data_IF_501936454389
#
_entry.id   IF_501936454389
#
_cell.length_a   1.000
_cell.length_b   1.000
_cell.length_c   1.000
_cell.angle_alpha   90.00
_cell.angle_beta   90.00
_cell.angle_gamma   90.00
#
_symmetry.space_group_name_H-M   'P 1'
#
loop_
_entity.id
_entity.type
_entity.pdbx_description
1 polymer ?
#
# COMPACT_ATOMS: atom_id res chain seq x y z
N UNK A 1 -12.54 -16.68 1.96
CA UNK A 1 -11.26 -17.25 1.46
C UNK A 1 -10.78 -18.11 2.85
N UNK A 2 -10.91 -17.81 3.94
CA UNK A 2 -10.60 -18.95 4.83
C UNK A 2 -10.99 -19.99 4.79
N UNK A 3 -12.65 -20.01 5.21
CA UNK A 3 -13.34 -21.39 5.18
C UNK A 3 -12.91 -22.08 3.72
N UNK A 4 -12.69 -21.51 3.00
CA UNK A 4 -12.48 -22.28 1.37
C UNK A 4 -11.30 -23.23 1.59
N UNK A 5 -9.89 -22.74 2.27
CA UNK A 5 -8.74 -23.59 2.62
C UNK A 5 -8.65 -24.17 3.86
N UNK A 6 -9.91 -24.15 4.61
CA UNK A 6 -10.16 -24.98 5.60
C UNK A 6 -10.47 -26.22 4.81
N UNK A 7 -11.51 -25.90 4.01
CA UNK A 7 -11.95 -27.63 3.19
C UNK A 7 -11.02 -27.77 2.51
N UNK A 8 -10.14 -27.35 2.24
CA UNK A 8 -9.10 -28.53 1.23
C UNK A 8 -8.33 -28.93 2.11
N UNK A 9 -8.35 -29.08 3.18
CA UNK A 9 -7.66 -30.11 4.31
C UNK A 9 -8.75 -31.58 4.81
N UNK A 10 -9.97 -31.41 4.53
CA UNK A 10 -11.11 -32.17 4.50
C UNK A 10 -11.32 -33.55 3.52
N UNK A 11 -10.67 -33.74 2.57
CA UNK A 11 -10.66 -34.60 2.02
C UNK A 11 -10.33 -35.97 2.07
N UNK A 12 -9.89 -35.61 3.39
CA UNK A 12 -9.98 -37.57 3.65
C UNK A 12 -10.83 -38.62 4.93
N UNK A 13 -11.31 -39.46 4.60
CA UNK A 13 -12.83 -39.99 5.27
C UNK A 13 -12.79 -39.32 7.03
N UNK A 14 -11.72 -39.67 7.65
CA UNK A 14 -11.73 -39.18 8.98
C UNK A 14 -11.34 -37.84 9.61
N UNK A 15 -11.46 -36.91 8.37
CA UNK A 15 -11.54 -35.15 8.54
C UNK A 15 -12.30 -34.85 8.12
N UNK A 16 -13.89 -35.08 7.53
CA UNK A 16 -15.19 -34.51 7.82
C UNK A 16 -15.24 -33.35 8.45
N UNK A 17 -15.18 -33.40 9.51
CA UNK A 17 -15.16 -32.31 10.49
C UNK A 17 -14.98 -31.00 10.23
N UNK A 18 -13.38 -30.93 9.28
CA UNK A 18 -13.13 -30.01 8.81
C UNK A 18 -13.68 -29.36 7.55
N UNK A 19 -14.03 -29.71 7.50
CA UNK A 19 -15.92 -29.57 6.41
C UNK A 19 -16.76 -28.75 6.82
N UNK A 20 -17.67 -29.20 8.06
CA UNK A 20 -17.98 -28.18 8.79
C UNK A 20 -17.87 -27.35 9.35
N UNK A 21 -16.25 -27.27 9.63
CA UNK A 21 -15.61 -25.99 10.12
C UNK A 21 -15.78 -24.99 9.32
N UNK A 22 -14.84 -25.28 8.39
CA UNK A 22 -15.20 -24.06 6.66
C UNK A 22 -16.36 -23.91 6.56
N UNK A 23 -17.15 -24.41 6.24
CA UNK A 23 -18.66 -24.41 6.20
C UNK A 23 -19.35 -23.36 7.36
N UNK A 24 -18.70 -23.72 8.52
CA UNK A 24 -19.55 -22.69 9.70
C UNK A 24 -18.35 -21.21 10.02
N UNK A 25 -17.35 -21.08 8.90
CA UNK A 25 -16.63 -19.78 8.99
C UNK A 25 -17.13 -19.25 7.79
N UNK A 26 -17.96 -20.01 6.53
CA UNK A 26 -18.06 -19.53 5.59
C UNK A 26 -19.51 -18.83 5.82
N UNK A 27 -20.39 -19.37 6.96
CA UNK A 27 -21.72 -19.24 6.89
C UNK A 27 -21.81 -17.54 7.42
N UNK A 28 -20.74 -17.91 8.57
CA UNK A 28 -20.98 -16.14 9.61
C UNK A 28 -20.29 -15.19 7.98
N UNK A 29 -19.52 -15.29 7.64
CA UNK A 29 -19.40 -14.71 6.63
C UNK A 29 -20.55 -13.85 5.64
N UNK A 30 -21.46 -14.48 5.43
CA UNK A 30 -22.77 -14.95 4.21
C UNK A 30 -23.79 -13.53 5.34
N UNK A 31 -23.71 -13.53 6.46
CA UNK A 31 -24.77 -12.58 6.79
C UNK A 31 -24.25 -11.21 6.71
N UNK A 32 -23.12 -10.70 6.57
CA UNK A 32 -22.05 -9.65 6.58
C UNK A 32 -22.55 -9.48 4.87
N UNK A 33 -22.32 -10.17 3.84
CA UNK A 33 -22.06 -10.04 2.75
C UNK A 33 -23.45 -9.49 1.99
N UNK A 34 -24.46 -10.74 2.61
CA UNK A 34 -26.10 -9.77 2.31
C UNK A 34 -26.44 -8.58 2.93
N UNK A 35 -25.78 -7.71 3.52
CA UNK A 35 -26.34 -6.68 4.27
C UNK A 35 -25.57 -5.54 2.91
N UNK A 36 -24.48 -5.98 2.55
CA UNK A 36 -23.78 -4.78 1.86
C UNK A 36 -24.69 -4.55 -0.07
N UNK A 37 -25.46 -5.31 -0.32
CA UNK A 37 -26.30 -4.49 -1.64
C UNK A 37 -27.56 -3.50 -1.13
N UNK A 38 -28.27 -3.61 -0.11
CA UNK A 38 -28.91 -2.20 0.24
C UNK A 38 -28.12 -1.33 1.08
N UNK A 39 -27.13 -1.02 1.48
CA UNK A 39 -26.50 0.27 2.22
C UNK A 39 -25.74 0.44 1.45
N UNK A 40 -25.04 0.17 -0.10
CA UNK A 40 -24.02 0.44 -0.99
C UNK A 40 -25.29 1.28 -1.86
N UNK A 41 -26.25 0.57 -2.30
CA UNK A 41 -27.52 1.37 -3.32
C UNK A 41 -28.05 2.56 -2.44
N UNK A 42 -28.42 2.47 -1.32
CA UNK A 42 -29.09 3.40 -0.38
C UNK A 42 -27.66 4.62 -0.34
N UNK A 43 -26.59 4.56 -0.24
CA UNK A 43 -25.27 5.53 -0.11
C UNK A 43 -24.96 6.15 -1.49
N UNK A 44 -24.93 5.25 -2.42
CA UNK A 44 -24.24 5.40 -3.59
C UNK A 44 -25.00 6.13 -5.01
N UNK A 45 -26.56 5.65 -5.09
CA UNK A 45 -27.77 5.78 -5.85
C UNK A 45 -28.94 6.70 -5.50
N UNK A 46 -29.25 7.23 -6.33
CA UNK A 46 -30.24 8.50 -5.87
C UNK A 46 -31.48 7.19 -5.56
N UNK A 47 -32.47 8.01 -5.03
CA UNK A 47 -33.84 6.55 -4.63
C UNK A 47 -34.41 6.19 -5.22
N UNK A 48 -34.74 6.69 -6.44
CA UNK A 48 -35.54 6.45 -7.88
C UNK A 48 -34.57 4.72 -8.20
N UNK A 49 -33.03 4.87 -8.25
CA UNK A 49 -32.48 3.39 -8.51
C UNK A 49 -31.54 2.90 -7.47
N UNK A 50 -31.88 3.03 -6.16
CA UNK A 50 -31.90 1.93 -5.27
C UNK A 50 -32.34 0.73 -5.23
N UNK A 51 -33.15 0.18 -5.83
CA UNK A 51 -34.28 -1.22 -6.02
C UNK A 51 -33.47 -1.99 -6.85
N UNK A 52 -33.20 -1.08 -7.84
CA UNK A 52 -32.63 -1.71 -8.94
C UNK A 52 -31.21 -2.19 -9.20
N UNK A 53 -30.40 -0.81 -8.15
CA UNK A 53 -28.71 -1.19 -7.79
C UNK A 53 -28.74 -2.12 -6.46
N UNK A 54 -30.06 -2.74 -5.79
CA UNK A 54 -29.77 -3.66 -4.74
C UNK A 54 -30.13 -5.05 -5.63
N UNK A 55 -31.42 -4.71 -6.34
CA UNK A 55 -31.49 -6.15 -7.30
C UNK A 55 -30.26 -6.66 -8.46
N UNK A 56 -29.49 -5.92 -8.86
CA UNK A 56 -28.19 -6.09 -9.51
C UNK A 56 -27.33 -7.10 -8.51
N UNK A 57 -27.10 -6.62 -6.90
CA UNK A 57 -25.87 -6.60 -6.47
C UNK A 57 -26.67 -8.22 -5.56
N UNK A 58 -27.65 -8.85 -5.46
CA UNK A 58 -28.42 -9.89 -4.95
C UNK A 58 -28.08 -10.61 -6.32
N UNK A 59 -28.71 -10.55 -6.73
CA UNK A 59 -28.71 -11.57 -8.67
C UNK A 59 -27.02 -12.11 -8.71
N UNK A 60 -26.18 -11.17 -8.20
CA UNK A 60 -24.46 -12.21 -8.32
C UNK A 60 -24.78 -13.15 -6.99
N UNK A 61 -25.39 -12.81 -5.61
CA UNK A 61 -25.81 -14.01 -4.85
C UNK A 61 -26.33 -15.23 -5.55
N UNK A 62 -27.07 -14.87 -6.04
CA UNK A 62 -28.17 -16.04 -6.89
C UNK A 62 -27.34 -16.80 -7.96
N UNK A 63 -26.53 -15.94 -8.65
CA UNK A 63 -25.85 -16.96 -9.86
C UNK A 63 -24.63 -17.15 -9.01
N UNK A 64 -24.00 -17.41 -7.95
CA UNK A 64 -23.02 -17.87 -7.49
C UNK A 64 -23.57 -19.21 -6.91
N UNK A 65 -25.06 -19.23 -5.49
CA UNK A 65 -25.44 -20.48 -5.20
C UNK A 65 -25.79 -21.54 -6.48
N UNK A 66 -26.38 -20.91 -7.67
CA UNK A 66 -26.63 -21.81 -8.94
C UNK A 66 -25.79 -22.70 -9.54
N UNK A 67 -24.37 -21.79 -9.48
CA UNK A 67 -22.90 -22.63 -9.43
C UNK A 67 -23.06 -23.33 -8.40
N UNK A 68 -22.90 -23.38 -7.48
CA UNK A 68 -22.53 -23.74 -6.70
C UNK A 68 -23.27 -25.08 -6.36
N UNK A 69 -24.79 -25.52 -7.13
CA UNK A 69 -25.49 -26.74 -6.75
C UNK A 69 -24.47 -27.41 -8.47
N UNK A 70 -24.66 -26.59 -9.25
CA UNK A 70 -23.90 -27.32 -10.22
C UNK A 70 -22.78 -27.93 -10.69
N UNK A 71 -21.43 -27.15 -10.19
CA UNK A 71 -20.38 -27.60 -9.89
C UNK A 71 -19.85 -28.80 -9.13
N UNK A 72 -20.22 -28.93 -8.08
CA UNK A 72 -20.13 -30.29 -7.53
C UNK A 72 -20.16 -31.80 -7.93
N UNK A 73 -21.52 -31.66 -8.67
CA UNK A 73 -22.11 -33.16 -8.87
C UNK A 73 -21.38 -33.39 -10.51
N UNK A 74 -20.32 -31.75 -10.77
CA UNK A 74 -19.84 -31.97 -12.54
C UNK A 74 -18.45 -32.57 -12.37
N UNK A 75 -17.75 -32.02 -11.04
CA UNK A 75 -16.12 -32.01 -11.05
C UNK A 75 -16.50 -33.39 -10.08
N UNK A 76 -17.42 -34.30 -9.28
CA UNK A 76 -17.05 -35.11 -8.49
C UNK A 76 -17.95 -36.10 -8.62
N UNK A 77 -17.19 -37.69 -9.49
CA UNK A 77 -17.62 -38.56 -9.90
C UNK A 77 -18.62 -39.55 -8.86
N UNK A 78 -19.73 -40.01 -9.16
CA UNK A 78 -20.53 -40.80 -8.40
C UNK A 78 -19.86 -42.24 -8.44
N UNK A 79 -18.64 -42.14 -7.93
CA UNK A 79 -18.49 -44.05 -8.40
C UNK A 79 -18.19 -44.87 -6.85
N UNK A 80 -17.92 -45.71 -7.00
CA UNK A 80 -18.07 -46.63 -5.26
C UNK A 80 -16.29 -46.31 -5.11
N UNK A 81 -15.22 -45.59 -5.78
CA UNK A 81 -13.98 -45.95 -5.98
C UNK A 81 -14.29 -44.57 -4.70
N UNK A 82 -13.21 -44.62 -3.59
CA UNK A 82 -13.19 -43.69 -2.59
C UNK A 82 -12.33 -42.65 -3.03
N UNK A 83 -11.17 -43.00 -3.94
CA UNK A 83 -10.35 -42.42 -4.27
C UNK A 83 -10.43 -41.37 -5.52
N UNK A 84 -11.74 -41.84 -5.97
CA UNK A 84 -11.78 -40.63 -7.56
C UNK A 84 -12.63 -40.12 -6.70
N UNK A 85 -13.62 -40.08 -6.10
CA UNK A 85 -14.27 -38.96 -5.20
C UNK A 85 -13.29 -37.98 -4.14
N UNK A 86 -12.68 -38.62 -3.51
CA UNK A 86 -11.49 -37.87 -2.98
C UNK A 86 -11.00 -36.95 -3.97
N UNK A 87 -9.94 -37.48 -5.39
CA UNK A 87 -9.90 -36.57 -6.16
C UNK A 87 -10.81 -35.35 -6.68
N UNK A 88 -11.86 -35.70 -6.66
CA UNK A 88 -12.79 -34.79 -6.93
C UNK A 88 -13.10 -33.43 -6.21
N UNK A 89 -13.61 -34.07 -5.09
CA UNK A 89 -13.26 -33.08 -4.10
C UNK A 89 -12.44 -32.24 -3.73
N UNK A 90 -10.71 -32.76 -4.23
CA UNK A 90 -9.43 -31.94 -4.03
C UNK A 90 -9.60 -31.03 -4.99
N UNK A 91 -9.95 -31.40 -6.54
CA UNK A 91 -10.24 -30.93 -7.52
C UNK A 91 -10.90 -29.49 -7.10
N UNK A 92 -12.22 -29.57 -6.87
CA UNK A 92 -13.01 -28.63 -6.06
C UNK A 92 -12.84 -27.60 -5.18
N UNK A 93 -12.37 -28.16 -3.70
CA UNK A 93 -11.73 -27.43 -2.86
C UNK A 93 -10.71 -26.44 -3.07
N UNK A 94 -9.49 -26.93 -3.71
CA UNK A 94 -8.33 -25.89 -4.58
C UNK A 94 -8.97 -25.48 -5.53
N UNK A 95 -9.41 -25.46 -6.52
CA UNK A 95 -10.11 -24.62 -7.37
C UNK A 95 -11.06 -23.46 -6.80
N UNK A 96 -12.02 -23.58 -5.76
CA UNK A 96 -13.00 -22.66 -5.48
C UNK A 96 -11.59 -21.78 -4.21
N UNK A 97 -10.28 -22.27 -3.72
CA UNK A 97 -10.24 -21.83 -2.56
C UNK A 97 -9.17 -20.75 -3.93
N UNK A 98 -8.33 -21.34 -4.95
CA UNK A 98 -7.49 -20.55 -5.89
C UNK A 98 -8.00 -19.41 -6.47
N UNK A 99 -9.31 -19.38 -7.02
CA UNK A 99 -10.44 -18.43 -7.34
C UNK A 99 -10.67 -16.99 -6.78
N UNK A 100 -11.35 -17.59 -5.27
CA UNK A 100 -11.64 -17.02 -4.45
C UNK A 100 -10.10 -15.99 -4.29
N UNK A 101 -8.76 -16.63 -3.92
CA UNK A 101 -7.88 -15.68 -3.47
C UNK A 101 -7.52 -15.01 -4.76
N UNK A 102 -7.74 -15.53 -5.72
CA UNK A 102 -7.51 -14.63 -7.39
C UNK A 102 -8.12 -13.55 -7.57
N UNK A 103 -9.83 -13.87 -7.14
CA UNK A 103 -10.50 -12.42 -7.79
C UNK A 103 -10.42 -11.84 -6.42
N UNK A 104 -9.80 -11.76 -4.86
CA UNK A 104 -9.85 -10.97 -3.98
C UNK A 104 -8.35 -9.92 -4.11
N UNK A 105 -7.36 -10.85 -4.72
CA UNK A 105 -6.17 -9.93 -5.00
C UNK A 105 -6.38 -9.39 -6.23
N UNK A 106 -6.96 -9.73 -7.20
CA UNK A 106 -7.33 -8.62 -8.33
C UNK A 106 -8.31 -7.88 -8.11
N UNK A 107 -9.34 -7.61 -6.75
CA UNK A 107 -9.68 -6.83 -6.63
C UNK A 107 -9.40 -6.10 -6.28
N UNK A 108 -8.65 -6.01 -5.24
CA UNK A 108 -7.62 -5.33 -4.23
C UNK A 108 -7.08 -4.50 -5.03
N UNK A 109 -5.99 -5.40 -5.54
CA UNK A 109 -4.73 -4.48 -6.01
C UNK A 109 -5.17 -3.67 -7.69
N UNK A 110 -6.54 -3.92 -8.48
CA UNK A 110 -6.90 -3.53 -9.61
C UNK A 110 -7.93 -2.06 -8.97
N UNK A 111 -8.19 -1.44 -7.53
CA UNK A 111 -8.58 -1.12 -6.66
C UNK A 111 -7.57 0.23 -6.77
N UNK A 112 -6.58 -0.17 -5.95
CA UNK A 112 -5.47 0.36 -5.65
C UNK A 112 -5.25 1.53 -6.69
N UNK A 113 -4.32 0.25 -7.53
CA UNK A 113 -3.91 0.82 -9.15
C UNK A 113 -4.36 1.56 -10.03
N UNK A 114 -6.06 1.58 -9.58
CA UNK A 114 -7.09 2.61 -10.37
C UNK A 114 -7.47 3.75 -9.54
N UNK A 115 -6.84 3.94 -8.21
CA UNK A 115 -6.92 5.05 -7.91
C UNK A 115 -5.81 6.13 -8.37
N UNK A 116 -5.57 7.37 -8.49
CA UNK A 116 -4.83 7.97 -9.68
C UNK A 116 -3.76 8.65 -8.56
N UNK A 117 -4.17 9.39 -7.28
CA UNK A 117 -3.28 10.25 -6.10
C UNK A 117 -2.57 8.71 -5.65
N UNK A 118 -2.97 7.67 -5.55
CA UNK A 118 -2.03 6.48 -4.73
C UNK A 118 -0.95 5.59 -6.22
N UNK A 119 -1.30 5.79 -6.97
CA UNK A 119 -0.39 5.66 -8.22
C UNK A 119 0.77 6.66 -8.19
N UNK A 120 0.49 8.11 -8.33
CA UNK A 120 1.97 9.00 -8.00
C UNK A 120 2.27 9.09 -6.59
N UNK A 121 1.28 8.50 -5.76
CA UNK A 121 2.39 8.66 -4.43
C UNK A 121 3.41 7.03 -4.28
N UNK A 122 2.73 5.59 -5.45
CA UNK A 122 3.53 4.92 -5.48
C UNK A 122 4.71 5.14 -6.23
N UNK A 123 4.71 5.59 -7.36
CA UNK A 123 5.50 5.90 -7.83
C UNK A 123 6.65 6.75 -7.11
N UNK A 124 6.29 8.31 -6.96
CA UNK A 124 7.11 9.35 -5.85
C UNK A 124 7.74 8.93 -4.64
N UNK A 125 7.17 7.96 -4.17
CA UNK A 125 7.96 7.12 -3.19
C UNK A 125 8.70 6.27 -3.36
N UNK A 126 8.41 5.10 -4.29
CA UNK A 126 9.40 4.38 -4.67
C UNK A 126 10.66 5.09 -5.36
N UNK A 127 10.23 6.16 -6.51
CA UNK A 127 11.36 6.94 -6.32
C UNK A 127 12.45 7.80 -5.52
N UNK A 128 11.95 8.06 -4.50
CA UNK A 128 12.75 8.33 -3.02
C UNK A 128 13.17 8.04 -2.79
N UNK A 129 13.03 6.60 -2.01
CA UNK A 129 13.77 5.78 -1.51
C UNK A 129 14.03 4.47 -2.23
N UNK A 130 14.14 4.57 -3.40
CA UNK A 130 14.98 4.11 -4.33
C UNK A 130 16.52 4.81 -4.79
N UNK A 131 16.12 5.99 -4.63
CA UNK A 131 17.66 6.75 -4.73
C UNK A 131 18.32 6.84 -3.19
N UNK A 132 17.53 7.32 -2.17
CA UNK A 132 18.07 6.28 -0.99
C UNK A 132 18.98 5.42 -0.75
N UNK A 133 18.41 4.06 -1.45
CA UNK A 133 19.21 2.80 -1.45
C UNK A 133 20.60 2.56 -2.14
N UNK A 134 19.90 3.30 -3.73
CA UNK A 134 21.41 3.84 -4.55
C UNK A 134 22.32 4.35 -3.88
N UNK A 135 22.19 5.55 -3.07
CA UNK A 135 23.31 6.46 -2.46
C UNK A 135 23.78 5.48 -1.46
N UNK A 136 22.94 4.89 -0.58
CA UNK A 136 23.36 4.29 0.63
C UNK A 136 24.53 3.11 0.07
N UNK A 137 24.40 2.44 -1.48
CA UNK A 137 25.01 1.10 -1.91
C UNK A 137 26.39 1.82 -2.46
N UNK A 138 26.33 2.83 -3.29
CA UNK A 138 27.20 3.55 -4.12
C UNK A 138 28.10 4.15 -3.10
N UNK A 139 27.44 4.87 -1.79
CA UNK A 139 27.71 5.88 -0.16
C UNK A 139 29.83 5.35 -0.74
N UNK A 140 30.32 4.51 -0.38
CA UNK A 140 31.61 3.71 0.25
C UNK A 140 32.11 4.32 -0.95
N UNK A 141 31.50 3.96 -2.43
CA UNK A 141 32.54 4.24 -3.71
C UNK A 141 32.61 5.59 -3.99
N UNK A 142 31.68 6.55 -3.67
CA UNK A 142 31.77 7.89 -3.95
C UNK A 142 32.21 8.69 -3.10
N UNK A 143 32.46 8.15 -1.74
CA UNK A 143 33.47 8.95 -0.69
C UNK A 143 34.71 8.70 -1.05
N UNK A 144 35.05 7.17 -0.91
CA UNK A 144 36.57 7.32 -1.52
C UNK A 144 37.44 7.55 -2.31
N UNK A 145 36.51 7.62 -3.80
CA UNK A 145 37.32 8.52 -4.62
C UNK A 145 37.76 10.24 -4.33
N UNK A 146 36.89 10.92 -3.56
CA UNK A 146 37.39 11.95 -2.78
C UNK A 146 38.55 11.99 -1.29
N UNK A 147 37.90 11.07 -0.84
CA UNK A 147 38.94 10.85 0.34
C UNK A 147 39.55 8.98 0.24
N UNK A 148 40.84 9.54 -0.40
CA UNK A 148 41.38 7.88 -0.30
C UNK A 148 42.07 7.45 0.82
N UNK A 149 41.38 5.77 1.48
CA UNK A 149 41.81 5.48 2.68
C UNK A 149 41.10 5.67 3.84
N UNK A 150 40.16 6.83 3.58
CA UNK A 150 39.35 6.87 4.85
C UNK A 150 37.61 5.95 4.73
N UNK A 151 38.07 4.82 4.56
CA UNK A 151 37.22 3.94 4.96
C UNK A 151 36.38 4.00 6.18
N UNK A 152 36.96 4.57 7.03
CA UNK A 152 36.31 4.13 8.64
C UNK A 152 35.22 5.19 8.13
N UNK A 153 35.30 6.77 7.58
CA UNK A 153 35.20 7.63 7.72
C UNK A 153 33.68 7.21 6.93
N UNK A 154 33.80 6.64 5.65
CA UNK A 154 32.91 6.06 4.82
C UNK A 154 31.59 5.82 5.34
N UNK A 155 32.41 4.07 6.30
CA UNK A 155 31.41 3.69 7.54
C UNK A 155 30.41 4.45 7.94
N UNK A 156 31.01 5.42 8.56
CA UNK A 156 30.55 6.63 9.65
C UNK A 156 29.67 7.51 8.90
N UNK A 157 29.66 8.37 7.91
CA UNK A 157 28.66 9.06 7.09
C UNK A 157 27.48 7.78 6.90
N UNK A 158 27.66 6.65 6.64
CA UNK A 158 26.01 5.57 6.10
C UNK A 158 26.00 5.35 7.63
N UNK A 159 26.31 5.53 8.43
CA UNK A 159 25.24 5.19 9.60
C UNK A 159 24.71 6.19 10.13
N UNK A 160 25.39 7.29 10.10
CA UNK A 160 24.95 8.60 10.58
C UNK A 160 23.67 8.90 9.59
N UNK A 161 23.79 8.81 7.69
CA UNK A 161 22.50 8.75 7.39
C UNK A 161 21.24 8.03 8.08
N UNK A 162 21.49 6.88 8.14
CA UNK A 162 20.87 5.98 9.06
C UNK A 162 20.00 6.60 9.96
N UNK A 163 21.23 6.92 11.64
CA UNK A 163 20.43 7.40 12.44
C UNK A 163 19.87 9.10 12.59
N UNK A 164 20.34 9.83 11.56
CA UNK A 164 20.03 10.94 11.27
C UNK A 164 18.12 10.67 10.66
N UNK A 165 18.51 9.76 9.70
CA UNK A 165 17.13 9.31 9.53
C UNK A 165 15.94 8.78 10.17
N UNK A 166 16.19 8.03 11.01
CA UNK A 166 15.83 7.24 12.28
C UNK A 166 14.68 8.66 13.12
N UNK A 167 16.00 9.38 13.27
CA UNK A 167 14.87 10.64 14.13
C UNK A 167 14.34 12.08 12.90
N UNK A 168 14.77 11.78 11.81
CA UNK A 168 13.82 12.56 10.59
C UNK A 168 12.46 11.95 10.89
N UNK A 169 12.29 10.63 10.48
CA UNK A 169 10.99 9.45 10.73
C UNK A 169 10.04 9.73 12.02
N UNK A 170 10.81 10.15 13.10
CA UNK A 170 9.93 10.48 14.07
C UNK A 170 9.36 11.56 14.07
N UNK A 171 10.68 13.11 13.62
CA UNK A 171 10.06 14.52 13.72
C UNK A 171 8.85 14.34 12.46
N UNK A 172 9.06 14.20 11.61
CA UNK A 172 8.09 13.87 10.40
C UNK A 172 7.04 13.37 10.47
N UNK A 173 6.75 11.96 11.51
CA UNK A 173 5.30 11.60 11.93
C UNK A 173 4.58 12.65 12.79
N UNK A 174 5.29 13.16 13.55
CA UNK A 174 4.95 14.24 14.96
C UNK A 174 4.17 15.32 14.47
N UNK A 175 5.11 16.08 13.22
CA UNK A 175 4.57 17.18 12.53
C UNK A 175 3.71 16.92 11.53
N UNK A 176 3.38 15.44 11.00
CA UNK A 176 2.03 15.13 10.57
C UNK A 176 0.93 14.11 11.66
N UNK A 177 1.03 14.35 12.63
CA UNK A 177 0.03 14.02 13.61
C UNK A 177 -0.58 15.35 13.98
N UNK A 178 -0.10 16.56 14.14
CA UNK A 178 -0.09 17.78 14.60
C UNK A 178 -1.16 18.57 13.79
N UNK A 179 -0.31 18.61 12.25
CA UNK A 179 -0.56 18.85 11.25
C UNK A 179 -1.84 18.53 10.11
N UNK A 180 -2.09 17.47 10.21
CA UNK A 180 -2.78 16.80 9.28
C UNK A 180 -2.55 16.84 7.82
N UNK A 181 -1.65 17.41 7.38
CA UNK A 181 -1.67 18.28 6.07
C UNK A 181 -0.60 17.14 5.22
N UNK A 182 -0.98 16.20 5.05
CA UNK A 182 -0.23 14.93 4.26
C UNK A 182 0.30 15.42 2.98
N UNK A 183 -0.21 15.68 2.01
CA UNK A 183 0.02 16.45 0.78
C UNK A 183 1.23 17.65 1.14
N UNK A 184 1.16 18.63 1.61
CA UNK A 184 2.33 19.57 1.74
C UNK A 184 3.26 18.79 3.09
N UNK A 185 3.39 18.47 3.58
CA UNK A 185 4.23 17.32 4.50
C UNK A 185 5.15 16.98 3.83
N UNK A 186 4.51 15.76 3.03
CA UNK A 186 5.43 14.82 1.84
C UNK A 186 5.79 15.83 1.04
N UNK A 187 5.15 16.87 0.71
CA UNK A 187 5.98 17.70 -1.15
C UNK A 187 6.97 18.43 0.05
N UNK A 188 7.03 19.18 1.09
CA UNK A 188 8.26 19.53 1.99
C UNK A 188 9.49 18.60 2.41
N UNK A 189 9.06 17.89 2.30
CA UNK A 189 10.03 17.01 2.79
C UNK A 189 10.62 16.30 1.68
N UNK A 190 9.89 15.76 0.31
CA UNK A 190 10.16 15.80 -0.86
C UNK A 190 11.00 16.51 -1.60
N UNK A 191 10.68 17.92 -1.64
CA UNK A 191 11.92 19.07 -1.92
C UNK A 191 13.02 18.94 -1.48
N UNK A 192 12.87 18.91 0.35
CA UNK A 192 14.39 19.46 0.63
C UNK A 192 14.81 18.23 0.60
N UNK A 193 14.53 16.90 0.30
CA UNK A 193 15.29 15.58 -0.35
C UNK A 193 16.15 15.55 -1.79
N UNK A 194 15.43 16.54 -2.34
CA UNK A 194 15.68 17.16 -3.83
C UNK A 194 17.21 17.67 -3.40
N UNK A 195 16.61 18.84 -3.29
CA UNK A 195 17.70 20.23 -2.49
C UNK A 195 19.11 19.62 -1.61
N UNK A 196 18.66 18.84 -1.21
CA UNK A 196 19.92 18.48 -0.07
C UNK A 196 20.46 17.01 -1.36
N UNK A 197 20.02 16.60 -1.62
CA UNK A 197 20.82 15.97 -2.60
C UNK A 197 21.17 16.47 -4.19
N UNK A 198 21.06 17.45 -4.24
CA UNK A 198 21.60 18.75 -4.94
C UNK A 198 23.19 19.06 -4.65
N UNK A 199 22.81 19.68 -3.35
CA UNK A 199 24.16 20.11 -2.50
C UNK A 199 25.10 19.20 -1.86
N UNK A 200 24.62 17.95 -2.24
CA UNK A 200 25.67 16.54 -1.30
C UNK A 200 26.03 16.17 -3.16
N UNK A 201 25.97 16.63 -4.08
CA UNK A 201 26.46 16.46 -5.07
C UNK A 201 27.74 17.28 -5.64
N UNK A 202 27.46 18.18 -5.23
CA UNK A 202 29.08 19.43 -4.99
C UNK A 202 29.65 19.14 -3.85
N UNK A 203 29.07 19.14 -2.67
CA UNK A 203 29.91 19.29 -1.65
C UNK A 203 30.88 17.98 -1.43
N UNK A 204 31.31 17.00 -2.36
CA UNK A 204 32.51 16.03 -2.49
C UNK A 204 33.55 16.40 -3.34
N UNK A 205 33.03 17.77 -3.85
CA UNK A 205 34.39 18.17 -4.65
C UNK A 205 35.07 19.18 -3.71
N UNK A 206 34.44 19.86 -2.86
CA UNK A 206 34.67 20.89 -1.30
C UNK A 206 36.12 20.26 -0.77
N UNK A 207 35.98 18.49 -0.51
CA UNK A 207 36.91 18.11 -0.06
C UNK A 207 37.34 18.43 1.37
N UNK A 208 35.95 18.56 2.14
CA UNK A 208 35.74 19.13 3.19
C UNK A 208 34.60 18.09 4.10
N UNK A 209 35.23 16.82 4.68
CA UNK A 209 34.95 16.10 5.28
C UNK A 209 33.81 16.13 6.33
N UNK A 210 33.88 17.28 7.15
CA UNK A 210 33.15 17.27 8.08
C UNK A 210 31.61 18.23 7.59
N UNK A 211 31.67 18.54 6.43
CA UNK A 211 30.61 19.25 5.78
C UNK A 211 30.00 18.34 4.75
N UNK A 212 30.77 16.92 4.22
CA UNK A 212 29.75 15.83 4.14
C UNK A 212 28.88 15.08 5.00
N UNK A 213 29.64 14.75 6.23
CA UNK A 213 28.63 14.50 6.88
C UNK A 213 27.47 15.03 7.50
N UNK A 214 27.93 16.29 7.88
CA UNK A 214 26.67 16.88 7.54
C UNK A 214 25.25 17.11 6.51
N UNK A 215 25.82 17.38 5.50
CA UNK A 215 25.05 16.92 4.28
C UNK A 215 24.67 15.82 4.01
N UNK A 216 25.24 14.93 4.27
CA UNK A 216 24.22 13.47 4.59
C UNK A 216 23.69 12.60 5.46
N UNK A 217 23.97 13.40 6.76
CA UNK A 217 23.01 13.37 7.68
C UNK A 217 22.03 14.01 7.33
N UNK A 218 21.34 15.29 6.51
CA UNK A 218 20.25 16.02 6.27
C UNK A 218 19.93 15.35 5.23
N UNK A 219 20.38 14.62 4.05
CA UNK A 219 19.89 14.16 3.31
C UNK A 219 19.25 12.82 3.90
N UNK A 220 20.00 11.88 4.62
CA UNK A 220 18.88 10.82 5.92
C UNK A 220 17.83 11.03 6.07
N UNK A 221 17.83 12.46 7.21
CA UNK A 221 16.78 12.99 7.44
C UNK A 221 15.29 13.08 6.90
N UNK A 222 15.55 13.60 5.43
CA UNK A 222 14.62 14.26 4.75
C UNK A 222 13.83 12.81 4.07
N UNK A 223 15.45 11.94 3.47
CA UNK A 223 14.71 10.70 2.53
C UNK A 223 14.48 9.53 3.52
N UNK A 224 14.47 9.67 4.81
CA UNK A 224 13.94 8.21 5.55
C UNK A 224 12.65 8.83 6.16
N UNK A 225 12.75 10.05 6.70
CA UNK A 225 11.33 11.02 7.17
C UNK A 225 10.12 10.83 6.41
N UNK A 226 10.68 10.54 5.23
CA UNK A 226 9.51 10.33 3.83
C UNK A 226 8.82 8.87 4.19
N UNK A 227 9.11 7.86 4.62
CA UNK A 227 8.98 6.36 5.18
C UNK A 227 7.20 6.68 5.73
N UNK A 228 7.57 6.88 6.97
CA UNK A 228 6.56 7.10 7.86
C UNK A 228 5.13 7.75 7.34
N UNK A 229 5.83 8.85 6.76
CA UNK A 229 4.92 9.73 6.09
C UNK A 229 3.44 9.52 4.52
N UNK A 230 4.33 8.89 4.03
CA UNK A 230 4.72 8.22 2.36
C UNK A 230 3.43 7.27 2.96
N UNK A 231 3.32 6.01 4.47
CA UNK A 231 2.53 5.10 4.81
C UNK A 231 1.40 5.33 5.03
N UNK A 232 1.25 6.73 6.05
CA UNK A 232 0.02 7.50 6.55
C UNK A 232 -0.13 8.19 5.37
N UNK A 233 0.08 8.83 4.51
CA UNK A 233 -0.90 9.14 3.27
C UNK A 233 -1.09 8.71 2.12
N UNK A 234 -0.79 6.88 2.01
CA UNK A 234 -0.99 5.90 1.57
C UNK A 234 -2.29 5.41 1.94
N UNK A 235 -2.07 5.08 3.39
CA UNK A 235 -3.62 4.88 4.13
C UNK A 235 -4.68 5.92 4.42
N UNK A 236 -4.46 7.19 4.27
CA UNK A 236 -5.42 8.15 3.69
C UNK A 236 -6.16 8.37 2.82
N UNK A 237 -5.23 8.01 1.63
CA UNK A 237 -5.82 7.88 0.10
C UNK A 237 -6.64 6.68 -0.42
N UNK A 238 -6.38 5.67 0.33
CA UNK A 238 -6.80 4.19 -0.07
C UNK A 238 -7.62 3.89 0.77
N UNK A 239 -8.37 4.95 1.98
CA UNK A 239 -9.23 4.41 2.64
C UNK A 239 -10.85 3.87 1.75
N UNK A 240 -10.61 3.05 2.12
CA UNK A 240 -11.13 2.21 3.19
C UNK A 240 -10.75 0.78 3.20
N UNK A 241 -9.04 0.58 2.18
CA UNK A 241 -9.00 -0.39 2.06
C UNK A 241 -7.85 -0.87 3.10
N UNK A 242 -7.33 -2.04 3.00
CA UNK A 242 -6.34 -2.23 4.18
C UNK A 242 -5.33 -1.91 4.13
N UNK A 243 -4.30 -1.05 5.13
CA UNK A 243 -3.53 -0.37 4.97
C UNK A 243 -2.18 -1.46 5.16
N UNK A 244 -2.07 -2.38 5.50
CA UNK A 244 -1.22 -3.69 4.76
C UNK A 244 -0.55 -3.74 3.51
N UNK A 245 -2.09 -3.46 2.46
CA UNK A 245 -2.29 -4.07 1.30
C UNK A 245 -0.99 -2.59 0.57
N UNK A 246 -1.74 -2.13 1.23
CA UNK A 246 -1.53 -0.34 0.39
C UNK A 246 0.56 0.16 0.74
N UNK A 247 0.40 0.04 2.19
CA UNK A 247 2.01 0.14 2.35
C UNK A 247 2.88 -1.28 1.98
N UNK A 248 2.70 -2.42 1.54
CA UNK A 248 3.36 -3.28 1.34
C UNK A 248 3.28 -3.11 -0.48
N UNK A 249 2.93 -2.16 -1.25
CA UNK A 249 2.94 -1.90 -2.68
C UNK A 249 3.50 -0.81 -2.04
N UNK A 250 3.95 0.33 -1.37
CA UNK A 250 5.03 1.05 -1.54
C UNK A 250 6.13 0.09 -1.34
N UNK A 251 6.45 -0.72 -0.47
CA UNK A 251 7.54 -1.32 -0.28
C UNK A 251 7.97 -1.72 -1.32
N UNK A 252 7.45 -2.66 -2.05
CA UNK A 252 7.49 -2.81 -3.55
C UNK A 252 8.21 -1.86 -4.36
N UNK A 253 7.30 -0.93 -4.63
CA UNK A 253 8.08 0.03 -5.64
C UNK A 253 8.70 0.39 -5.08
N UNK A 254 9.46 0.97 -3.75
CA UNK A 254 10.77 1.18 -3.33
C UNK A 254 11.59 0.42 -3.81
N UNK A 255 11.83 -1.22 -3.52
CA UNK A 255 12.66 -2.19 -3.72
C UNK A 255 12.72 -2.35 -5.69
N UNK A 256 11.69 -2.54 -6.07
CA UNK A 256 12.37 -2.30 -7.51
C UNK A 256 12.98 -0.66 -8.57
N UNK A 257 12.58 0.61 -7.23
CA UNK A 257 13.30 1.39 -8.18
C UNK A 257 14.56 1.19 -7.17
N UNK A 258 15.00 1.14 -6.12
CA UNK A 258 16.22 1.04 -5.91
C UNK A 258 17.09 -0.38 -6.68
N UNK A 259 16.25 -1.20 -7.06
CA UNK A 259 17.41 -2.05 -7.42
C UNK A 259 17.75 -1.27 -8.47
N UNK A 260 16.84 -0.28 -9.89
CA UNK A 260 17.14 0.41 -10.56
C UNK A 260 18.35 1.36 -10.71
N UNK A 261 17.74 2.30 -9.67
CA UNK A 261 18.75 3.30 -9.45
C UNK A 261 20.06 2.66 -9.37
N UNK A 262 20.13 1.47 -8.35
CA UNK A 262 21.47 0.93 -7.97
C UNK A 262 22.21 0.25 -9.39
N UNK A 263 21.78 -0.19 -9.71
CA UNK A 263 22.34 -1.03 -10.91
C UNK A 263 22.56 0.04 -12.13
N UNK A 264 21.46 1.09 -12.23
CA UNK A 264 21.99 1.95 -13.22
C UNK A 264 23.46 3.03 -12.52
N UNK A 265 23.24 3.38 -11.63
CA UNK A 265 24.38 4.09 -10.31
C UNK A 265 25.20 3.67 -10.67
N UNK A 266 25.58 2.25 -10.22
CA UNK A 266 26.81 1.04 -10.31
C UNK A 266 27.75 1.29 -11.63
N UNK A 267 26.90 1.05 -12.48
CA UNK A 267 27.15 0.56 -14.41
C UNK A 267 27.82 2.27 -14.61
N UNK A 268 26.77 3.51 -14.17
CA UNK A 268 27.43 4.60 -14.41
C UNK A 268 29.01 5.07 -13.82
N UNK A 269 28.60 4.48 -12.09
CA UNK A 269 30.04 4.93 -11.76
C UNK A 269 31.10 4.28 -12.12
N UNK A 270 31.76 3.23 -13.04
CA UNK A 270 32.39 2.38 -13.69
C UNK A 270 32.54 3.19 -14.84
N UNK A 271 31.70 3.78 -15.83
CA UNK A 271 32.11 4.13 -16.62
C UNK A 271 31.81 5.50 -17.00
N UNK A 272 31.63 6.33 -15.82
CA UNK A 272 31.79 7.91 -15.83
C UNK A 272 31.99 8.45 -14.81
N UNK A 273 31.41 9.24 -13.75
CA UNK A 273 31.99 9.72 -12.54
C UNK A 273 30.25 9.81 -11.94
N UNK A 274 31.15 9.30 -10.38
CA UNK A 274 30.25 10.19 -9.53
C UNK A 274 29.12 11.36 -9.65
N UNK A 275 29.28 12.56 -10.32
CA UNK A 275 28.55 13.56 -10.42
C UNK A 275 27.51 13.51 -11.70
N UNK A 276 27.48 12.26 -12.31
CA UNK A 276 26.50 11.64 -12.86
C UNK A 276 25.69 10.87 -12.87
N UNK A 277 25.91 10.02 -11.90
CA UNK A 277 25.14 9.64 -11.00
C UNK A 277 24.67 10.19 -10.35
N UNK A 278 25.14 11.52 -9.66
CA UNK A 278 23.76 11.79 -8.48
C UNK A 278 22.96 12.73 -9.18
N UNK A 279 24.01 13.28 -10.58
CA UNK A 279 22.67 13.87 -11.56
C UNK A 279 21.55 13.38 -11.73
N UNK A 280 22.10 11.98 -12.36
CA UNK A 280 20.46 10.97 -12.74
C UNK A 280 19.34 11.04 -11.34
N UNK A 281 20.23 10.67 -10.14
CA UNK A 281 19.35 10.63 -8.79
C UNK A 281 18.57 11.54 -8.92
N UNK A 282 19.02 13.19 -8.83
CA UNK A 282 18.80 14.52 -9.32
C UNK A 282 17.56 14.48 -9.80
N UNK A 283 18.08 13.98 -11.48
CA UNK A 283 16.68 13.57 -12.41
C UNK A 283 15.22 12.43 -11.80
N UNK A 284 15.53 11.86 -10.74
CA UNK A 284 14.67 11.10 -10.68
C UNK A 284 13.87 11.82 -9.74
N UNK A 285 14.79 12.13 -8.78
CA UNK A 285 13.62 12.94 -7.15
C UNK A 285 13.40 14.14 -8.01
N UNK A 286 13.43 14.44 -8.78
CA UNK A 286 12.72 16.12 -9.65
C UNK A 286 11.98 15.64 -10.30
N UNK A 287 11.42 14.11 -10.96
CA UNK A 287 9.98 13.16 -11.35
C UNK A 287 9.59 13.30 -10.48
N UNK A 288 9.80 12.64 -9.17
CA UNK A 288 8.92 12.27 -8.10
C UNK A 288 8.72 13.66 -7.16
N UNK A 289 9.80 14.40 -7.63
CA UNK A 289 8.69 15.62 -6.56
C UNK A 289 7.37 16.32 -7.51
N UNK A 290 7.80 16.50 -8.54
CA UNK A 290 6.74 16.98 -9.63
C UNK A 290 5.73 16.01 -9.50
N UNK A 291 5.60 14.96 -9.54
CA UNK A 291 4.46 13.64 -9.06
C UNK A 291 4.57 13.61 -8.11
N UNK A 292 4.59 14.12 -6.92
CA UNK A 292 4.07 14.56 -5.40
C UNK A 292 3.11 15.59 -5.61
N UNK A 293 3.81 16.85 -6.36
CA UNK A 293 2.86 17.95 -6.32
C UNK A 293 1.73 17.76 -6.82
N UNK A 294 1.54 17.05 -8.22
CA UNK A 294 0.13 16.24 -8.30
C UNK A 294 -0.55 15.33 -7.87
N UNK A 295 -0.53 15.08 -6.78
CA UNK A 295 -0.99 14.52 -6.08
C UNK A 295 -2.48 15.33 -5.42
N UNK A 296 -3.28 15.07 -5.73
CA UNK A 296 -4.59 15.32 -4.82
C UNK A 296 -5.05 15.03 -3.21
N UNK A 297 -4.60 15.83 -2.55
CA UNK A 297 -4.70 15.69 -0.99
C UNK A 297 -6.68 15.51 -1.16
N UNK A 298 -7.16 13.88 -0.84
CA UNK A 298 -8.74 13.84 -0.49
C UNK A 298 -8.42 12.68 0.97
N UNK A 299 -8.83 13.55 1.68
CA UNK A 299 -8.53 13.35 3.32
C UNK A 299 -9.79 12.37 3.56
N UNK A 300 -9.60 11.29 2.92
CA UNK A 300 -11.34 9.92 3.02
C UNK A 300 -11.12 9.27 4.51
N UNK A 301 -10.24 8.92 4.96
CA UNK A 301 -10.03 8.19 6.44
C UNK A 301 -10.74 9.70 7.31
N UNK A 302 -10.06 10.89 7.23
CA UNK A 302 -10.77 11.87 8.19
C UNK A 302 -11.99 12.47 7.69
N UNK A 303 -12.13 12.71 6.00
CA UNK A 303 -13.74 12.76 5.88
C UNK A 303 -14.64 11.85 6.77
N UNK A 304 -14.61 10.45 6.27
CA UNK A 304 -15.33 9.60 6.99
C UNK A 304 -15.46 9.63 8.60
N UNK A 305 -14.45 9.96 9.20
CA UNK A 305 -14.38 9.71 10.87
C UNK A 305 -15.17 11.26 11.43
N UNK A 306 -15.13 12.23 10.22
CA UNK A 306 -16.12 13.43 10.34
C UNK A 306 -17.11 13.41 10.78
N UNK A 307 -17.72 12.49 9.52
CA UNK A 307 -19.59 12.36 9.15
C UNK A 307 -20.00 10.95 10.04
N UNK A 308 -19.14 10.41 10.98
CA UNK A 308 -19.05 9.26 12.10
C UNK A 308 -19.85 10.00 13.36
N UNK A 309 -19.05 11.32 13.01
CA UNK A 309 -19.35 12.11 14.90
C UNK A 309 -20.74 12.47 14.70
N UNK A 310 -21.17 12.06 16.24
CA UNK A 310 -22.78 12.07 16.26
C UNK A 310 -23.23 13.36 16.37
N UNK A 311 -22.52 14.72 16.31
CA UNK A 311 -22.94 16.01 16.37
C UNK A 311 -23.43 16.36 14.72
N UNK A 312 -23.07 15.54 13.84
CA UNK A 312 -24.16 15.21 12.96
C UNK A 312 -25.56 14.63 12.86
N UNK A 313 -25.56 13.46 13.33
CA UNK A 313 -26.63 12.64 13.97
C UNK A 313 -27.45 13.32 14.57
N UNK A 314 -27.25 14.17 15.63
CA UNK A 314 -27.95 15.04 16.76
C UNK A 314 -28.77 16.12 15.57
N UNK A 315 -28.23 16.45 14.50
CA UNK A 315 -28.69 17.83 13.39
C UNK A 315 -29.82 17.26 12.50
N UNK A 316 -29.39 15.62 11.66
CA UNK A 316 -30.34 15.03 11.26
C UNK A 316 -31.88 14.98 11.57
N UNK A 317 -32.37 15.18 13.14
CA UNK A 317 -33.19 14.78 13.48
C UNK A 317 -33.70 16.30 14.13
N UNK A 318 -34.63 17.47 13.13
CA UNK A 318 -35.04 17.90 13.73
C UNK A 318 -36.61 17.59 13.27
N UNK A 319 -37.91 17.53 14.14
CA UNK A 319 -39.55 17.14 13.57
C UNK A 319 -39.71 16.01 13.96
N UNK A 320 -39.77 15.46 15.25
CA UNK A 320 -40.89 14.65 15.52
C UNK A 320 -41.22 14.48 17.14
N UNK A 321 -41.21 15.81 17.88
CA UNK A 321 -41.93 16.22 19.09
C UNK A 321 -42.97 17.20 19.26
N UNK A 322 -43.79 17.33 17.56
CA UNK A 322 -44.88 18.35 18.34
C UNK A 322 -46.40 18.18 17.24
N UNK A 323 -47.21 17.14 17.79
CA UNK A 323 -47.95 16.44 17.37
C UNK A 323 -48.67 15.23 18.32
N UNK A 324 -48.89 15.55 19.31
CA UNK A 324 -49.33 14.60 20.71
C UNK A 324 -49.41 15.77 22.02
N UNK A 325 -50.49 16.39 21.56
CA UNK A 325 -51.36 17.12 22.34
C UNK A 325 -52.34 17.72 22.19
N UNK A 326 -53.77 16.80 21.62
CA UNK A 326 -55.08 16.93 21.83
C UNK A 326 -55.39 15.69 22.16
#
# INVERSE_FOLDING_TARGET
MIGAWIKCGSVDENRFWLSFIGQMVSAMSQIFILGIPPRLAAVWFSADQVSTACAVGVFGNQLGVAMGFLLPPVIVPTSEDKDEIAHGLRIMFFGVASLCTALFILIIFGRLMRNRNYVLLLLSYGMNVGVFYGISTLLNQTVLQYFPGQTKSAGQIGLLIVIAGMFGSVVCGIILDKTAKFKLVTACIYGLSFVFMIIYTFILEVKILALVFLMAACLGFFMTGYLPVGFEFAAELTFPEAEGTSSGLLNASAQIFGIICTMVGSKLMVFSSDKVVNSVFCGVLLVGAILTVCIKEDLRRQNARRKASPVDTIMASPELEDGQRI
#
